data_IF_970734211013
#
_entry.id   IF_970734211013
#
_cell.length_a   1.000
_cell.length_b   1.000
_cell.length_c   1.000
_cell.angle_alpha   90.00
_cell.angle_beta   90.00
_cell.angle_gamma   90.00
#
_symmetry.space_group_name_H-M   'P 1'
#
loop_
_entity.id
_entity.type
_entity.pdbx_description
1 polymer ?
2 non-polymer ?
3 non-polymer ?
4 non-polymer ?
5 non-polymer ?
6 water ?
#
# COMPACT_ATOMS: atom_id res chain seq x y z
N UNK A 1 0.97 -23.89 -17.36
CA UNK A 1 -0.25 -24.53 -16.88
C UNK A 1 -1.10 -23.59 -16.03
N UNK A 2 -2.40 -23.62 -16.27
CA UNK A 2 -3.35 -22.80 -15.54
C UNK A 2 -4.57 -22.58 -16.43
N UNK A 3 -5.49 -21.74 -15.98
CA UNK A 3 -6.66 -21.42 -16.77
C UNK A 3 -6.38 -20.16 -17.61
N UNK A 4 -6.95 -20.11 -18.80
CA UNK A 4 -6.96 -18.86 -19.57
C UNK A 4 -7.88 -17.83 -18.89
N UNK A 5 -7.73 -16.56 -19.22
CA UNK A 5 -8.66 -15.56 -18.71
C UNK A 5 -10.10 -15.87 -19.06
N UNK A 6 -10.34 -16.36 -20.28
CA UNK A 6 -11.69 -16.74 -20.70
C UNK A 6 -12.26 -17.85 -19.81
N UNK A 7 -11.42 -18.84 -19.50
CA UNK A 7 -11.83 -19.94 -18.64
C UNK A 7 -12.09 -19.46 -17.22
N UNK A 8 -11.26 -18.54 -16.74
CA UNK A 8 -11.46 -17.98 -15.41
C UNK A 8 -12.77 -17.20 -15.33
N UNK A 9 -13.09 -16.42 -16.37
CA UNK A 9 -14.33 -15.66 -16.38
C UNK A 9 -15.55 -16.59 -16.34
N UNK A 10 -15.49 -17.65 -17.13
CA UNK A 10 -16.57 -18.61 -17.24
C UNK A 10 -16.74 -19.46 -16.00
N UNK A 11 -15.64 -19.93 -15.42
CA UNK A 11 -15.73 -20.78 -14.24
C UNK A 11 -16.22 -19.94 -13.05
N UNK A 12 -15.86 -18.66 -13.02
CA UNK A 12 -16.38 -17.75 -12.01
C UNK A 12 -17.89 -17.58 -12.13
N UNK A 13 -18.37 -17.30 -13.34
CA UNK A 13 -19.80 -17.13 -13.57
C UNK A 13 -20.57 -18.40 -13.23
N UNK A 14 -20.03 -19.55 -13.64
CA UNK A 14 -20.81 -20.79 -13.59
C UNK A 14 -20.73 -21.56 -12.29
N UNK A 15 -19.63 -21.39 -11.55
CA UNK A 15 -19.39 -22.21 -10.36
C UNK A 15 -18.96 -21.37 -9.16
N UNK A 16 -17.89 -20.62 -9.30
CA UNK A 16 -17.29 -19.94 -8.13
C UNK A 16 -18.19 -18.89 -7.51
N UNK A 17 -18.74 -18.02 -8.33
CA UNK A 17 -19.63 -16.94 -7.81
C UNK A 17 -20.92 -17.49 -7.22
N UNK A 18 -21.64 -18.38 -7.97
CA UNK A 18 -22.90 -18.85 -7.36
C UNK A 18 -22.70 -19.63 -6.06
N UNK A 19 -21.59 -20.37 -5.98
CA UNK A 19 -21.22 -21.07 -4.74
C UNK A 19 -20.99 -20.09 -3.59
N UNK A 20 -20.15 -19.09 -3.82
CA UNK A 20 -19.85 -18.08 -2.80
C UNK A 20 -21.09 -17.26 -2.40
N UNK A 21 -21.93 -16.91 -3.36
CA UNK A 21 -23.17 -16.22 -3.06
C UNK A 21 -24.08 -17.04 -2.16
N UNK A 22 -24.31 -18.29 -2.50
CA UNK A 22 -25.26 -19.07 -1.72
C UNK A 22 -24.68 -19.37 -0.31
N UNK A 23 -23.38 -19.58 -0.21
CA UNK A 23 -22.74 -19.83 1.08
C UNK A 23 -22.76 -18.60 2.01
N UNK A 24 -22.83 -17.41 1.42
CA UNK A 24 -22.94 -16.16 2.16
C UNK A 24 -24.39 -15.80 2.53
N UNK A 25 -25.35 -16.57 2.02
CA UNK A 25 -26.78 -16.33 2.29
C UNK A 25 -27.41 -15.25 1.42
N UNK A 26 -26.77 -14.89 0.32
CA UNK A 26 -27.19 -13.75 -0.50
C UNK A 26 -27.77 -14.10 -1.86
N UNK A 27 -28.11 -15.37 -2.07
CA UNK A 27 -28.64 -15.79 -3.39
C UNK A 27 -29.88 -14.98 -3.73
N UNK A 28 -29.91 -14.42 -4.93
CA UNK A 28 -31.04 -13.59 -5.40
C UNK A 28 -30.99 -12.12 -5.05
N UNK A 29 -30.04 -11.73 -4.19
CA UNK A 29 -29.94 -10.36 -3.71
C UNK A 29 -28.81 -9.58 -4.32
N UNK A 30 -27.76 -10.28 -4.75
CA UNK A 30 -26.62 -9.63 -5.39
C UNK A 30 -26.15 -10.34 -6.64
N UNK A 31 -25.58 -9.57 -7.56
CA UNK A 31 -25.01 -10.11 -8.78
C UNK A 31 -23.77 -9.33 -9.13
N UNK A 32 -22.97 -9.92 -9.99
CA UNK A 32 -21.80 -9.26 -10.56
C UNK A 32 -21.86 -9.28 -12.08
N UNK A 33 -21.41 -8.19 -12.70
CA UNK A 33 -21.34 -8.14 -14.17
C UNK A 33 -20.10 -8.86 -14.68
N UNK A 34 -20.08 -9.15 -15.99
CA UNK A 34 -18.91 -9.74 -16.61
C UNK A 34 -17.68 -8.85 -16.41
N UNK A 35 -17.88 -7.54 -16.56
CA UNK A 35 -16.77 -6.61 -16.40
C UNK A 35 -16.25 -6.61 -14.95
N UNK A 36 -17.13 -6.78 -13.98
CA UNK A 36 -16.73 -6.86 -12.57
C UNK A 36 -15.88 -8.10 -12.35
N UNK A 37 -16.32 -9.23 -12.90
CA UNK A 37 -15.57 -10.47 -12.75
C UNK A 37 -14.16 -10.34 -13.35
N UNK A 38 -14.08 -9.73 -14.53
CA UNK A 38 -12.78 -9.57 -15.17
C UNK A 38 -11.86 -8.63 -14.37
N UNK A 39 -12.44 -7.61 -13.77
CA UNK A 39 -11.64 -6.74 -12.91
C UNK A 39 -11.11 -7.48 -11.66
N UNK A 40 -11.93 -8.36 -11.09
CA UNK A 40 -11.47 -9.15 -9.96
C UNK A 40 -10.27 -10.00 -10.38
N UNK A 41 -10.39 -10.65 -11.54
CA UNK A 41 -9.30 -11.47 -12.03
C UNK A 41 -8.02 -10.63 -12.22
N UNK A 42 -8.17 -9.51 -12.91
CA UNK A 42 -7.02 -8.74 -13.36
C UNK A 42 -6.38 -7.95 -12.22
N UNK A 43 -7.20 -7.34 -11.35
CA UNK A 43 -6.67 -6.41 -10.35
C UNK A 43 -6.61 -6.96 -8.93
N UNK A 44 -7.15 -8.15 -8.70
CA UNK A 44 -7.16 -8.73 -7.35
C UNK A 44 -6.61 -10.16 -7.25
N UNK A 45 -6.16 -10.72 -8.36
CA UNK A 45 -5.56 -12.05 -8.34
C UNK A 45 -4.31 -12.08 -9.19
N UNK A 46 -3.43 -13.00 -8.84
CA UNK A 46 -2.22 -13.23 -9.60
C UNK A 46 -1.81 -14.68 -9.40
N UNK A 47 -2.28 -15.56 -10.27
CA UNK A 47 -2.20 -16.98 -10.00
C UNK A 47 -2.50 -17.74 -11.27
N UNK A 48 -2.03 -18.98 -11.31
CA UNK A 48 -2.33 -19.87 -12.44
C UNK A 48 -3.77 -20.41 -12.37
N UNK A 49 -4.17 -20.76 -11.17
CA UNK A 49 -5.50 -21.35 -10.90
C UNK A 49 -6.51 -20.30 -10.50
N UNK A 50 -7.52 -20.71 -9.74
CA UNK A 50 -8.62 -19.82 -9.35
C UNK A 50 -8.94 -19.86 -7.84
N UNK A 51 -7.99 -20.30 -7.01
CA UNK A 51 -8.24 -20.29 -5.56
C UNK A 51 -8.40 -18.87 -5.05
N UNK A 52 -7.50 -18.02 -5.48
CA UNK A 52 -7.54 -16.60 -5.13
C UNK A 52 -8.81 -15.93 -5.63
N UNK A 53 -9.15 -16.21 -6.88
CA UNK A 53 -10.40 -15.71 -7.47
C UNK A 53 -11.61 -16.06 -6.63
N UNK A 54 -11.70 -17.34 -6.23
CA UNK A 54 -12.82 -17.79 -5.43
C UNK A 54 -12.83 -17.07 -4.09
N UNK A 55 -11.66 -16.89 -3.48
CA UNK A 55 -11.60 -16.13 -2.21
C UNK A 55 -12.10 -14.70 -2.36
N UNK A 56 -11.73 -14.04 -3.45
CA UNK A 56 -12.18 -12.66 -3.66
C UNK A 56 -13.69 -12.59 -3.90
N UNK A 57 -14.23 -13.56 -4.61
CA UNK A 57 -15.66 -13.61 -4.81
C UNK A 57 -16.41 -13.80 -3.50
N UNK A 58 -15.85 -14.63 -2.61
CA UNK A 58 -16.38 -14.81 -1.25
C UNK A 58 -16.36 -13.51 -0.44
N UNK A 59 -15.27 -12.76 -0.57
CA UNK A 59 -15.21 -11.43 0.05
C UNK A 59 -16.30 -10.49 -0.44
N UNK A 60 -16.56 -10.50 -1.75
CA UNK A 60 -17.61 -9.66 -2.32
C UNK A 60 -18.96 -10.06 -1.71
N UNK A 61 -19.23 -11.37 -1.66
CA UNK A 61 -20.52 -11.84 -1.18
C UNK A 61 -20.73 -11.52 0.30
N UNK A 62 -19.68 -11.71 1.10
CA UNK A 62 -19.76 -11.40 2.53
C UNK A 62 -19.90 -9.90 2.78
N UNK A 63 -19.32 -9.08 1.93
CA UNK A 63 -19.46 -7.63 2.03
C UNK A 63 -20.87 -7.22 1.64
N UNK A 64 -21.42 -7.89 0.63
CA UNK A 64 -22.83 -7.79 0.32
C UNK A 64 -23.73 -8.09 1.53
N UNK A 65 -23.43 -9.16 2.25
CA UNK A 65 -24.22 -9.53 3.43
C UNK A 65 -24.12 -8.48 4.53
N UNK A 66 -22.97 -7.82 4.61
CA UNK A 66 -22.78 -6.68 5.50
C UNK A 66 -23.67 -5.51 5.13
N UNK A 67 -23.72 -5.16 3.85
CA UNK A 67 -24.64 -4.13 3.39
C UNK A 67 -26.09 -4.52 3.67
N UNK A 68 -26.42 -5.79 3.49
CA UNK A 68 -27.77 -6.29 3.81
C UNK A 68 -28.12 -6.05 5.29
N UNK A 69 -27.18 -6.33 6.17
CA UNK A 69 -27.34 -6.08 7.61
C UNK A 69 -27.59 -4.58 7.90
N UNK A 70 -26.87 -3.70 7.21
CA UNK A 70 -27.10 -2.26 7.35
C UNK A 70 -28.49 -1.89 6.88
N UNK A 71 -28.94 -2.55 5.83
CA UNK A 71 -30.30 -2.36 5.39
C UNK A 71 -30.64 -3.26 4.22
N UNK A 72 -31.79 -3.92 4.31
CA UNK A 72 -32.22 -4.80 3.25
C UNK A 72 -32.63 -3.98 2.04
N UNK A 73 -32.81 -4.66 0.93
CA UNK A 73 -33.27 -4.01 -0.29
C UNK A 73 -34.10 -5.02 -1.06
N UNK A 74 -34.89 -4.50 -1.98
CA UNK A 74 -35.70 -5.32 -2.85
C UNK A 74 -34.94 -5.51 -4.15
N UNK A 75 -35.01 -6.70 -4.70
CA UNK A 75 -34.44 -6.95 -6.01
C UNK A 75 -32.95 -7.13 -5.95
N UNK A 76 -32.33 -7.01 -7.11
CA UNK A 76 -30.98 -7.44 -7.29
C UNK A 76 -30.08 -6.22 -7.21
N UNK A 77 -29.07 -6.29 -6.37
CA UNK A 77 -28.05 -5.26 -6.37
C UNK A 77 -26.93 -5.77 -7.26
N UNK A 78 -26.71 -5.08 -8.36
CA UNK A 78 -25.75 -5.50 -9.36
C UNK A 78 -24.43 -4.75 -9.19
N UNK A 79 -23.36 -5.50 -9.01
CA UNK A 79 -22.02 -4.97 -8.79
C UNK A 79 -21.27 -4.91 -10.11
N UNK A 80 -20.96 -3.70 -10.57
CA UNK A 80 -20.23 -3.52 -11.82
C UNK A 80 -18.75 -3.25 -11.52
N UNK A 81 -17.93 -3.15 -12.56
CA UNK A 81 -16.50 -2.97 -12.39
C UNK A 81 -16.17 -1.75 -11.52
N UNK A 82 -16.89 -0.64 -11.73
CA UNK A 82 -16.66 0.59 -10.97
C UNK A 82 -16.97 0.42 -9.48
N UNK A 83 -17.79 -0.57 -9.14
CA UNK A 83 -18.15 -0.85 -7.76
C UNK A 83 -17.16 -1.75 -7.03
N UNK A 84 -16.29 -2.41 -7.76
CA UNK A 84 -15.47 -3.46 -7.14
C UNK A 84 -14.64 -2.97 -5.93
N UNK A 85 -14.00 -1.78 -6.04
CA UNK A 85 -13.21 -1.32 -4.88
C UNK A 85 -14.03 -1.09 -3.60
N UNK A 86 -15.32 -0.80 -3.75
CA UNK A 86 -16.21 -0.71 -2.59
C UNK A 86 -16.28 -2.03 -1.83
N UNK A 87 -16.17 -3.12 -2.56
CA UNK A 87 -16.25 -4.48 -1.99
C UNK A 87 -14.89 -5.09 -1.66
N UNK A 88 -13.88 -4.84 -2.49
CA UNK A 88 -12.58 -5.51 -2.33
C UNK A 88 -11.45 -4.61 -1.89
N UNK A 89 -11.72 -3.33 -1.72
CA UNK A 89 -10.66 -2.39 -1.39
C UNK A 89 -9.83 -1.95 -2.58
N UNK A 90 -8.69 -1.33 -2.28
CA UNK A 90 -7.81 -0.79 -3.28
C UNK A 90 -7.24 -1.92 -4.15
N UNK A 91 -7.22 -1.75 -5.48
CA UNK A 91 -6.66 -2.79 -6.35
C UNK A 91 -5.27 -3.24 -5.92
N UNK A 92 -5.09 -4.55 -5.88
CA UNK A 92 -3.90 -5.21 -5.41
C UNK A 92 -2.85 -5.34 -6.50
N UNK A 93 -3.31 -5.40 -7.76
CA UNK A 93 -2.47 -5.58 -8.94
C UNK A 93 -2.96 -4.63 -10.04
N UNK A 94 -2.02 -4.13 -10.86
CA UNK A 94 -2.37 -3.25 -11.96
C UNK A 94 -1.55 -3.69 -13.15
N UNK A 95 -2.00 -4.75 -13.85
CA UNK A 95 -1.20 -5.32 -14.94
C UNK A 95 -0.83 -4.33 -16.04
N UNK A 96 -1.69 -3.34 -16.27
CA UNK A 96 -1.43 -2.29 -17.26
C UNK A 96 -0.42 -1.22 -16.80
N UNK A 97 -0.08 -1.21 -15.52
CA UNK A 97 0.69 -0.14 -14.91
C UNK A 97 1.38 -0.68 -13.66
N UNK A 98 2.23 -1.67 -13.88
CA UNK A 98 2.76 -2.49 -12.78
C UNK A 98 3.64 -1.70 -11.81
N UNK A 99 4.31 -0.67 -12.31
CA UNK A 99 5.27 0.08 -11.50
C UNK A 99 4.62 0.86 -10.34
N UNK A 100 3.33 1.19 -10.46
CA UNK A 100 2.64 1.86 -9.36
C UNK A 100 1.66 0.96 -8.60
N UNK A 101 1.71 -0.36 -8.85
CA UNK A 101 0.86 -1.27 -8.11
C UNK A 101 1.43 -1.48 -6.71
N UNK A 102 0.59 -1.90 -5.75
CA UNK A 102 1.11 -2.15 -4.42
C UNK A 102 2.17 -3.25 -4.39
N UNK A 103 3.16 -3.08 -3.52
CA UNK A 103 4.24 -4.05 -3.42
C UNK A 103 4.68 -4.27 -1.99
N UNK A 104 5.07 -5.50 -1.69
CA UNK A 104 5.54 -5.82 -0.36
C UNK A 104 6.96 -5.27 -0.18
N UNK A 105 7.11 -4.46 0.84
CA UNK A 105 8.42 -3.93 1.24
C UNK A 105 8.95 -2.77 0.45
N UNK A 106 8.10 -2.00 -0.20
CA UNK A 106 8.54 -0.80 -0.90
C UNK A 106 7.67 0.38 -0.51
N UNK A 107 8.21 1.59 -0.68
CA UNK A 107 7.48 2.82 -0.47
C UNK A 107 8.10 3.94 -1.29
N UNK A 108 7.26 4.87 -1.74
CA UNK A 108 7.71 5.92 -2.65
C UNK A 108 8.03 7.16 -1.85
N UNK A 109 9.31 7.54 -1.86
CA UNK A 109 9.79 8.69 -1.13
C UNK A 109 10.17 9.81 -2.08
N UNK A 110 10.56 10.94 -1.52
CA UNK A 110 10.80 12.16 -2.28
C UNK A 110 12.02 12.85 -1.68
N UNK A 111 12.96 13.23 -2.54
CA UNK A 111 14.18 13.89 -2.09
C UNK A 111 14.33 15.21 -2.83
N UNK A 112 15.21 16.07 -2.31
CA UNK A 112 15.51 17.28 -3.05
C UNK A 112 16.93 17.72 -2.99
N UNK A 113 17.27 18.60 -3.92
CA UNK A 113 18.60 19.16 -4.07
C UNK A 113 18.41 20.63 -4.44
N UNK A 114 19.50 21.37 -4.55
CA UNK A 114 19.40 22.79 -4.92
C UNK A 114 18.83 23.04 -6.30
N UNK A 115 18.73 22.00 -7.13
CA UNK A 115 18.20 22.16 -8.48
C UNK A 115 16.85 21.51 -8.72
N UNK A 116 16.30 20.77 -7.75
CA UNK A 116 14.95 20.23 -7.89
C UNK A 116 14.73 18.98 -7.06
N UNK A 117 13.59 18.33 -7.29
CA UNK A 117 13.20 17.14 -6.54
C UNK A 117 13.41 15.86 -7.32
N UNK A 118 13.36 14.74 -6.61
CA UNK A 118 13.63 13.44 -7.18
C UNK A 118 12.77 12.40 -6.43
N UNK A 119 12.08 11.55 -7.17
CA UNK A 119 11.46 10.37 -6.55
C UNK A 119 12.51 9.35 -6.21
N UNK A 120 12.40 8.74 -5.04
CA UNK A 120 13.31 7.65 -4.63
C UNK A 120 12.45 6.55 -4.01
N UNK A 121 12.73 5.30 -4.37
CA UNK A 121 12.03 4.15 -3.80
C UNK A 121 12.81 3.60 -2.64
N UNK A 122 12.14 3.40 -1.53
CA UNK A 122 12.75 2.73 -0.39
C UNK A 122 12.39 1.24 -0.52
N UNK A 123 13.41 0.38 -0.51
CA UNK A 123 13.21 -1.07 -0.56
C UNK A 123 13.59 -1.69 0.78
N UNK A 124 12.77 -2.64 1.25
CA UNK A 124 13.06 -3.36 2.48
C UNK A 124 12.78 -4.84 2.26
N UNK A 125 13.74 -5.67 2.67
CA UNK A 125 13.56 -7.10 2.76
C UNK A 125 13.55 -7.56 4.21
N UNK A 126 12.64 -8.47 4.50
CA UNK A 126 12.58 -9.15 5.78
C UNK A 126 12.83 -10.62 5.50
N UNK A 127 13.91 -11.15 6.07
CA UNK A 127 14.34 -12.54 5.80
C UNK A 127 14.62 -13.27 7.10
N UNK A 128 14.60 -14.61 7.07
CA UNK A 128 14.94 -15.33 8.30
C UNK A 128 16.31 -14.90 8.84
N UNK A 129 16.38 -14.72 10.15
CA UNK A 129 17.56 -14.13 10.74
C UNK A 129 17.55 -14.13 12.24
N UNK A 130 18.15 -13.08 12.81
CA UNK A 130 18.43 -13.05 14.24
C UNK A 130 18.37 -11.62 14.83
N UNK A 131 17.74 -10.70 14.12
CA UNK A 131 17.57 -9.33 14.58
C UNK A 131 18.60 -8.34 14.04
N UNK A 132 19.31 -8.72 12.97
CA UNK A 132 20.28 -7.83 12.34
C UNK A 132 19.58 -6.83 11.42
N UNK A 133 20.23 -5.69 11.23
CA UNK A 133 19.70 -4.62 10.37
C UNK A 133 20.83 -4.13 9.46
N UNK A 134 20.58 -4.15 8.16
CA UNK A 134 21.50 -3.60 7.17
C UNK A 134 20.85 -2.37 6.52
N UNK A 135 21.64 -1.33 6.30
CA UNK A 135 21.16 -0.07 5.75
C UNK A 135 22.09 0.36 4.62
N UNK A 136 21.65 0.23 3.38
CA UNK A 136 22.53 0.41 2.25
C UNK A 136 21.94 1.36 1.22
N UNK A 137 22.78 1.75 0.25
CA UNK A 137 22.45 2.82 -0.70
C UNK A 137 23.13 4.14 -0.35
N UNK A 138 24.27 4.04 0.33
CA UNK A 138 25.11 5.21 0.69
C UNK A 138 24.34 6.22 1.53
N UNK A 139 23.73 5.71 2.60
CA UNK A 139 22.90 6.49 3.48
C UNK A 139 23.76 7.18 4.53
N UNK A 140 23.52 8.46 4.74
CA UNK A 140 24.19 9.20 5.81
C UNK A 140 23.70 8.85 7.22
N UNK A 141 24.43 9.33 8.21
CA UNK A 141 24.14 8.94 9.58
C UNK A 141 22.75 9.37 10.05
N UNK A 142 22.34 10.59 9.73
CA UNK A 142 20.99 11.04 10.09
C UNK A 142 19.91 10.13 9.47
N UNK A 143 20.07 9.77 8.20
CA UNK A 143 19.09 8.89 7.57
C UNK A 143 19.11 7.49 8.20
N UNK A 144 20.28 7.01 8.56
CA UNK A 144 20.35 5.73 9.25
C UNK A 144 19.66 5.75 10.61
N UNK A 145 19.82 6.84 11.35
CA UNK A 145 19.14 6.98 12.66
C UNK A 145 17.61 7.03 12.47
N UNK A 146 17.18 7.65 11.39
CA UNK A 146 15.77 7.72 11.02
C UNK A 146 15.21 6.31 10.82
N UNK A 147 15.95 5.46 10.12
CA UNK A 147 15.54 4.06 9.95
C UNK A 147 15.43 3.33 11.28
N UNK A 148 16.40 3.58 12.16
CA UNK A 148 16.39 2.98 13.48
C UNK A 148 15.17 3.43 14.30
N UNK A 149 14.83 4.72 14.22
CA UNK A 149 13.67 5.23 14.95
C UNK A 149 12.37 4.60 14.42
N UNK A 150 12.26 4.51 13.11
CA UNK A 150 11.09 3.84 12.47
C UNK A 150 10.97 2.38 12.94
N UNK A 151 12.08 1.67 12.96
CA UNK A 151 12.08 0.26 13.35
C UNK A 151 11.68 0.07 14.82
N UNK A 152 12.22 0.93 15.67
CA UNK A 152 11.87 0.88 17.08
C UNK A 152 10.38 1.17 17.32
N UNK A 153 9.84 2.15 16.62
CA UNK A 153 8.42 2.43 16.67
C UNK A 153 7.63 1.15 16.33
N UNK A 154 8.04 0.47 15.28
CA UNK A 154 7.34 -0.77 14.87
C UNK A 154 7.50 -1.90 15.88
N UNK A 155 8.70 -2.05 16.45
CA UNK A 155 8.92 -3.01 17.52
C UNK A 155 8.01 -2.76 18.73
N UNK A 156 7.65 -1.50 18.96
CA UNK A 156 6.78 -1.15 20.08
C UNK A 156 5.29 -1.26 19.75
N UNK A 157 4.94 -1.54 18.50
CA UNK A 157 3.56 -1.55 18.03
C UNK A 157 3.23 -2.78 17.18
N UNK A 158 3.74 -3.94 17.57
CA UNK A 158 3.57 -5.13 16.72
C UNK A 158 2.10 -5.54 16.59
N UNK A 159 1.35 -5.44 17.69
CA UNK A 159 -0.09 -5.74 17.66
C UNK A 159 -0.87 -4.83 16.72
N UNK A 160 -0.55 -3.55 16.75
CA UNK A 160 -1.30 -2.56 15.98
C UNK A 160 -1.28 -2.78 14.48
N UNK A 161 -0.16 -3.28 13.94
CA UNK A 161 0.02 -3.39 12.51
C UNK A 161 0.09 -4.82 12.01
N UNK A 162 -0.14 -5.75 12.91
CA UNK A 162 -0.08 -7.19 12.57
C UNK A 162 1.31 -7.64 12.20
N UNK A 163 2.29 -7.21 12.98
CA UNK A 163 3.66 -7.65 12.79
C UNK A 163 3.91 -8.87 13.66
N UNK A 164 4.81 -9.76 13.22
CA UNK A 164 5.20 -10.88 14.08
C UNK A 164 5.75 -10.42 15.43
N UNK A 165 5.28 -11.03 16.51
CA UNK A 165 5.74 -10.66 17.86
C UNK A 165 7.22 -10.93 18.12
N UNK A 166 7.83 -11.82 17.34
CA UNK A 166 9.22 -12.22 17.60
C UNK A 166 10.14 -11.80 16.48
N UNK A 167 9.72 -10.84 15.66
CA UNK A 167 10.58 -10.50 14.53
C UNK A 167 11.92 -9.93 15.02
N UNK A 168 11.94 -9.33 16.20
CA UNK A 168 13.16 -8.68 16.70
C UNK A 168 14.30 -9.68 16.90
N UNK A 169 14.01 -10.96 17.09
CA UNK A 169 15.14 -11.91 17.17
C UNK A 169 15.07 -13.10 16.22
N UNK A 170 14.11 -13.11 15.30
CA UNK A 170 14.00 -14.15 14.26
C UNK A 170 14.08 -13.66 12.82
N UNK A 171 14.20 -12.35 12.61
CA UNK A 171 14.17 -11.77 11.27
C UNK A 171 15.37 -10.83 11.14
N UNK A 172 16.01 -10.84 9.99
CA UNK A 172 16.95 -9.77 9.62
C UNK A 172 16.26 -8.84 8.63
N UNK A 173 16.52 -7.54 8.81
CA UNK A 173 15.98 -6.53 7.93
C UNK A 173 17.10 -5.91 7.12
N UNK A 174 16.80 -5.55 5.89
CA UNK A 174 17.73 -4.85 5.03
C UNK A 174 16.94 -3.72 4.35
N UNK A 175 17.35 -2.49 4.60
CA UNK A 175 16.77 -1.31 3.98
C UNK A 175 17.77 -0.85 2.93
N UNK A 176 17.33 -0.71 1.69
CA UNK A 176 18.17 -0.29 0.61
C UNK A 176 17.47 0.80 -0.20
N UNK A 177 18.22 1.85 -0.54
CA UNK A 177 17.68 2.93 -1.33
C UNK A 177 18.52 3.12 -2.57
N UNK A 178 18.06 2.57 -3.69
CA UNK A 178 18.81 2.79 -4.93
C UNK A 178 18.71 4.25 -5.39
N UNK A 179 19.61 4.70 -6.26
CA UNK A 179 20.65 3.86 -6.86
C UNK A 179 21.85 3.69 -5.94
N UNK A 180 22.64 2.66 -6.19
CA UNK A 180 23.68 2.26 -5.24
C UNK A 180 24.76 3.30 -4.96
N UNK A 181 25.13 4.08 -5.97
CA UNK A 181 26.28 4.97 -5.86
C UNK A 181 26.00 6.36 -5.28
N UNK A 182 24.76 6.81 -5.34
CA UNK A 182 24.41 8.21 -5.00
C UNK A 182 24.25 8.38 -3.49
N UNK A 183 25.03 9.28 -2.90
CA UNK A 183 24.80 9.53 -1.48
C UNK A 183 23.44 10.11 -1.20
N UNK A 184 22.86 9.68 -0.08
CA UNK A 184 21.56 10.14 0.37
C UNK A 184 21.63 10.43 1.86
N UNK A 185 20.88 11.41 2.32
CA UNK A 185 20.85 11.69 3.75
C UNK A 185 19.60 12.47 4.13
N UNK A 186 19.39 12.58 5.45
CA UNK A 186 18.31 13.40 6.00
C UNK A 186 17.23 12.59 6.70
N UNK A 187 16.39 13.27 7.50
CA UNK A 187 15.41 12.58 8.32
C UNK A 187 14.03 12.45 7.68
N UNK A 188 13.85 12.99 6.48
CA UNK A 188 12.49 13.15 5.91
C UNK A 188 11.90 11.88 5.28
N UNK A 189 12.64 10.79 5.28
CA UNK A 189 12.11 9.50 4.83
C UNK A 189 11.73 8.60 6.02
N UNK A 190 11.56 9.18 7.22
CA UNK A 190 11.15 8.43 8.39
C UNK A 190 9.83 7.68 8.19
N UNK A 191 8.81 8.38 7.68
CA UNK A 191 7.52 7.72 7.43
C UNK A 191 7.59 6.72 6.27
N UNK A 192 8.46 7.00 5.30
CA UNK A 192 8.66 6.18 4.13
C UNK A 192 9.32 4.87 4.53
N UNK A 193 10.33 4.96 5.39
CA UNK A 193 10.94 3.74 5.91
C UNK A 193 10.01 2.97 6.84
N UNK A 194 9.23 3.68 7.64
CA UNK A 194 8.26 3.00 8.50
C UNK A 194 7.27 2.20 7.63
N UNK A 195 6.83 2.81 6.54
CA UNK A 195 5.91 2.15 5.62
C UNK A 195 6.51 0.89 4.99
N UNK A 196 7.72 1.02 4.44
CA UNK A 196 8.36 -0.11 3.78
C UNK A 196 8.72 -1.24 4.75
N UNK A 197 9.23 -0.89 5.93
CA UNK A 197 9.54 -1.88 6.94
C UNK A 197 8.27 -2.63 7.44
N UNK A 198 7.23 -1.88 7.74
CA UNK A 198 5.95 -2.47 8.20
C UNK A 198 5.36 -3.40 7.14
N UNK A 199 5.45 -2.98 5.88
CA UNK A 199 5.01 -3.80 4.75
C UNK A 199 5.79 -5.13 4.64
N UNK A 200 7.12 -5.03 4.68
CA UNK A 200 7.97 -6.21 4.62
C UNK A 200 7.69 -7.17 5.76
N UNK A 201 7.52 -6.65 6.97
CA UNK A 201 7.31 -7.49 8.14
C UNK A 201 5.91 -8.14 8.14
N UNK A 202 4.90 -7.37 7.78
CA UNK A 202 3.52 -7.82 7.81
C UNK A 202 3.10 -8.61 6.58
N UNK A 203 3.89 -8.50 5.52
CA UNK A 203 3.61 -9.03 4.19
C UNK A 203 2.37 -8.38 3.54
N UNK A 204 1.97 -7.22 4.07
CA UNK A 204 0.92 -6.42 3.49
C UNK A 204 1.54 -5.45 2.52
N UNK A 205 1.09 -5.46 1.25
CA UNK A 205 1.73 -4.60 0.25
C UNK A 205 1.40 -3.14 0.46
N UNK A 206 2.39 -2.29 0.19
CA UNK A 206 2.27 -0.85 0.30
C UNK A 206 1.91 -0.30 -1.05
N UNK A 207 0.95 0.62 -1.08
CA UNK A 207 0.59 1.31 -2.29
C UNK A 207 1.80 2.09 -2.86
N UNK A 208 1.94 2.04 -4.18
CA UNK A 208 3.00 2.77 -4.87
C UNK A 208 2.45 3.86 -5.78
N UNK A 209 1.16 4.19 -5.61
CA UNK A 209 0.55 5.33 -6.30
C UNK A 209 0.45 6.56 -5.38
N UNK A 210 1.12 6.47 -4.22
CA UNK A 210 1.18 7.53 -3.21
C UNK A 210 2.66 7.81 -2.94
N UNK A 211 3.05 9.09 -2.96
CA UNK A 211 4.41 9.47 -2.57
C UNK A 211 4.34 10.20 -1.26
N UNK A 212 5.39 10.09 -0.46
CA UNK A 212 5.36 10.63 0.88
C UNK A 212 6.67 11.26 1.31
N UNK A 213 6.55 12.10 2.32
CA UNK A 213 7.70 12.73 2.96
C UNK A 213 7.29 13.11 4.38
N UNK A 214 8.17 12.85 5.35
CA UNK A 214 7.95 13.23 6.73
C UNK A 214 8.95 12.59 7.68
N UNK A 215 9.44 13.40 8.61
CA UNK A 215 10.27 12.91 9.68
C UNK A 215 9.38 12.21 10.72
N UNK A 216 9.89 11.13 11.30
CA UNK A 216 9.17 10.41 12.34
C UNK A 216 9.91 10.55 13.67
N UNK A 217 9.16 10.78 14.75
CA UNK A 217 9.72 10.70 16.09
C UNK A 217 9.61 9.26 16.56
N UNK A 218 10.29 8.96 17.66
CA UNK A 218 10.28 7.63 18.18
C UNK A 218 8.89 7.14 18.57
N UNK A 219 8.05 8.05 19.07
CA UNK A 219 6.70 7.68 19.44
C UNK A 219 5.71 7.79 18.28
N UNK A 220 6.20 8.11 17.09
CA UNK A 220 5.38 8.09 15.86
C UNK A 220 4.83 9.42 15.41
N UNK A 221 5.27 10.52 16.02
CA UNK A 221 4.83 11.83 15.58
C UNK A 221 5.44 12.14 14.23
N UNK A 222 4.65 12.70 13.33
CA UNK A 222 5.16 13.09 12.01
C UNK A 222 5.52 14.57 12.08
N UNK A 223 6.77 14.85 11.73
CA UNK A 223 7.39 16.16 11.94
C UNK A 223 7.70 16.82 10.60
N UNK A 224 7.73 18.17 10.58
CA UNK A 224 7.85 18.85 9.30
C UNK A 224 9.18 18.66 8.61
N UNK A 225 9.16 18.81 7.30
CA UNK A 225 10.30 18.60 6.44
C UNK A 225 10.51 19.82 5.54
N UNK A 226 11.56 19.76 4.73
CA UNK A 226 11.89 20.81 3.77
C UNK A 226 11.67 20.36 2.34
N UNK A 227 11.78 21.33 1.43
CA UNK A 227 11.71 21.06 0.01
C UNK A 227 10.33 20.66 -0.49
N UNK A 228 9.28 21.18 0.15
CA UNK A 228 7.92 20.77 -0.16
C UNK A 228 7.61 21.01 -1.65
N UNK A 229 7.88 22.23 -2.14
CA UNK A 229 7.64 22.57 -3.54
C UNK A 229 8.35 21.62 -4.52
N UNK A 230 9.65 21.43 -4.31
CA UNK A 230 10.47 20.59 -5.19
C UNK A 230 10.00 19.13 -5.21
N UNK A 231 9.69 18.63 -4.02
CA UNK A 231 9.25 17.24 -3.86
C UNK A 231 7.89 17.01 -4.54
N UNK A 232 6.95 17.92 -4.32
CA UNK A 232 5.62 17.76 -4.89
C UNK A 232 5.61 17.94 -6.41
N UNK A 233 6.44 18.85 -6.93
CA UNK A 233 6.63 18.96 -8.38
C UNK A 233 7.21 17.70 -8.99
N UNK A 234 8.19 17.12 -8.33
CA UNK A 234 8.79 15.89 -8.78
C UNK A 234 7.75 14.76 -8.81
N UNK A 235 6.93 14.65 -7.77
CA UNK A 235 5.85 13.67 -7.75
C UNK A 235 4.91 13.88 -8.96
N UNK A 236 4.45 15.12 -9.11
CA UNK A 236 3.52 15.48 -10.17
C UNK A 236 4.08 15.14 -11.53
N UNK A 237 5.32 15.55 -11.77
CA UNK A 237 6.02 15.23 -13.01
C UNK A 237 6.14 13.74 -13.30
N UNK A 238 6.28 12.93 -12.25
CA UNK A 238 6.36 11.48 -12.44
C UNK A 238 4.98 10.80 -12.51
N UNK A 239 3.91 11.58 -12.45
CA UNK A 239 2.56 11.04 -12.57
C UNK A 239 2.01 10.42 -11.29
N UNK A 240 2.56 10.82 -10.14
CA UNK A 240 1.98 10.46 -8.85
C UNK A 240 1.08 11.62 -8.41
N UNK A 241 -0.18 11.34 -8.10
CA UNK A 241 -1.15 12.38 -7.77
C UNK A 241 -1.66 12.36 -6.35
N UNK A 242 -1.16 11.42 -5.54
CA UNK A 242 -1.59 11.24 -4.17
C UNK A 242 -0.35 11.39 -3.30
N UNK A 243 -0.42 12.28 -2.33
CA UNK A 243 0.74 12.68 -1.52
C UNK A 243 0.42 12.57 -0.05
N UNK A 244 1.43 12.16 0.74
CA UNK A 244 1.31 12.22 2.18
C UNK A 244 2.35 13.23 2.65
N UNK A 245 1.93 14.18 3.48
CA UNK A 245 2.77 15.32 3.90
C UNK A 245 2.50 15.59 5.38
N UNK A 246 3.52 16.07 6.16
CA UNK A 246 3.21 16.42 7.54
C UNK A 246 2.21 17.59 7.65
N UNK A 247 1.33 17.51 8.64
CA UNK A 247 0.36 18.56 8.94
C UNK A 247 1.06 19.90 9.14
N UNK A 248 2.22 19.87 9.80
CA UNK A 248 2.99 21.10 10.04
C UNK A 248 3.60 21.75 8.78
N UNK A 249 3.50 21.08 7.63
CA UNK A 249 3.90 21.67 6.36
C UNK A 249 2.74 22.25 5.53
N UNK A 250 1.56 22.29 6.10
CA UNK A 250 0.38 22.77 5.36
C UNK A 250 0.60 24.16 4.75
N UNK A 251 1.26 25.04 5.50
CA UNK A 251 1.57 26.40 5.05
C UNK A 251 2.42 26.44 3.78
N UNK A 252 3.30 25.46 3.59
CA UNK A 252 4.13 25.41 2.39
C UNK A 252 3.36 25.07 1.10
N UNK A 253 2.17 24.50 1.21
CA UNK A 253 1.39 24.17 0.01
C UNK A 253 1.02 25.38 -0.85
N UNK A 254 0.84 26.52 -0.21
CA UNK A 254 0.58 27.79 -0.91
C UNK A 254 1.59 28.10 -2.03
N UNK A 255 2.81 27.58 -1.91
CA UNK A 255 3.87 27.86 -2.87
C UNK A 255 3.73 27.10 -4.19
N UNK A 256 2.84 26.13 -4.27
CA UNK A 256 2.70 25.35 -5.52
C UNK A 256 1.85 26.10 -6.55
N UNK A 257 2.15 25.92 -7.85
CA UNK A 257 1.26 26.48 -8.86
C UNK A 257 -0.12 25.86 -8.73
N UNK A 258 -1.15 26.71 -8.82
CA UNK A 258 -2.53 26.30 -8.61
C UNK A 258 -2.90 25.07 -9.45
N UNK A 259 -2.33 25.02 -10.64
CA UNK A 259 -2.57 23.93 -11.59
C UNK A 259 -2.00 22.60 -11.07
N UNK A 260 -0.81 22.67 -10.47
CA UNK A 260 -0.21 21.49 -9.85
C UNK A 260 -1.00 21.07 -8.61
N UNK A 261 -1.25 22.01 -7.69
CA UNK A 261 -2.08 21.72 -6.51
C UNK A 261 -3.43 21.12 -6.89
N UNK A 262 -3.97 21.57 -8.03
CA UNK A 262 -5.27 21.10 -8.54
C UNK A 262 -5.30 19.59 -8.77
N UNK A 263 -4.23 19.06 -9.37
CA UNK A 263 -4.15 17.64 -9.71
C UNK A 263 -3.48 16.76 -8.65
N UNK A 264 -3.32 17.29 -7.43
CA UNK A 264 -2.75 16.52 -6.34
C UNK A 264 -3.77 16.34 -5.24
N UNK A 265 -3.83 15.12 -4.70
CA UNK A 265 -4.61 14.87 -3.52
C UNK A 265 -3.62 14.77 -2.38
N UNK A 266 -3.75 15.65 -1.41
CA UNK A 266 -2.77 15.67 -0.33
C UNK A 266 -3.40 15.28 0.99
N UNK A 267 -2.82 14.26 1.62
CA UNK A 267 -3.22 13.85 2.95
C UNK A 267 -2.24 14.39 3.97
N UNK A 268 -2.71 15.27 4.85
CA UNK A 268 -1.90 15.80 5.93
C UNK A 268 -1.96 14.87 7.13
N UNK A 269 -0.78 14.54 7.68
CA UNK A 269 -0.71 13.61 8.80
C UNK A 269 0.05 14.16 10.00
N UNK A 270 -0.37 13.72 11.17
CA UNK A 270 0.29 14.02 12.43
C UNK A 270 0.93 12.82 13.11
N UNK A 271 0.49 11.62 12.75
CA UNK A 271 0.95 10.38 13.37
C UNK A 271 1.21 9.33 12.30
N UNK A 272 2.25 8.52 12.51
CA UNK A 272 2.65 7.54 11.52
C UNK A 272 1.56 6.46 11.31
N UNK A 273 0.75 6.21 12.34
CA UNK A 273 -0.40 5.30 12.23
C UNK A 273 -1.35 5.67 11.10
N UNK A 274 -1.52 6.97 10.88
CA UNK A 274 -2.34 7.47 9.77
C UNK A 274 -1.72 7.14 8.43
N UNK A 275 -0.40 7.20 8.36
CA UNK A 275 0.33 6.83 7.16
C UNK A 275 0.14 5.33 6.87
N UNK A 276 0.36 4.50 7.87
CA UNK A 276 0.35 3.05 7.67
C UNK A 276 -1.05 2.54 7.30
N UNK A 277 -2.07 3.15 7.90
CA UNK A 277 -3.46 2.84 7.58
C UNK A 277 -3.81 3.18 6.12
N UNK A 278 -3.23 4.26 5.59
CA UNK A 278 -3.49 4.67 4.22
C UNK A 278 -2.67 3.86 3.22
N UNK A 279 -1.45 3.51 3.59
CA UNK A 279 -0.52 2.92 2.63
C UNK A 279 -0.63 1.42 2.52
N UNK A 280 -0.88 0.73 3.63
CA UNK A 280 -0.79 -0.73 3.63
C UNK A 280 -2.16 -1.35 3.37
N UNK A 281 -2.26 -2.15 2.32
CA UNK A 281 -3.47 -2.93 2.11
C UNK A 281 -3.72 -3.85 3.31
N UNK A 282 -5.01 -4.10 3.64
CA UNK A 282 -5.26 -4.81 4.88
C UNK A 282 -4.81 -6.28 4.92
N UNK A 283 -4.77 -6.96 3.79
CA UNK A 283 -4.52 -8.41 3.79
C UNK A 283 -3.13 -8.76 3.26
N UNK A 284 -2.40 -9.64 3.94
CA UNK A 284 -1.07 -10.03 3.46
C UNK A 284 -1.14 -10.78 2.14
N UNK A 285 -0.12 -10.60 1.30
CA UNK A 285 -0.13 -11.27 -0.01
C UNK A 285 1.01 -12.28 -0.16
N UNK A 286 1.78 -12.48 0.91
CA UNK A 286 2.88 -13.43 0.91
C UNK A 286 2.87 -14.13 2.25
N UNK A 287 3.42 -15.35 2.29
CA UNK A 287 3.51 -16.04 3.59
C UNK A 287 4.44 -15.32 4.57
N UNK A 288 4.31 -15.61 5.87
CA UNK A 288 5.15 -14.98 6.88
C UNK A 288 6.63 -15.26 6.66
N UNK A 289 7.49 -14.39 7.16
CA UNK A 289 8.92 -14.54 6.94
C UNK A 289 9.45 -15.85 7.53
N UNK A 290 9.01 -16.21 8.72
CA UNK A 290 9.47 -17.46 9.39
C UNK A 290 8.29 -18.38 9.72
#
# INVERSE_FOLDING_TARGET
>A
PGYTNMEKQAIARQYLWPKQVRESGMEGRIEVTDAAILRVISEYTREAGVRGLERELGKIARKGAKFWLEGAWEGLRTIDASDIPTYLGIPRYRPDKAETEPQVGTAQGLAWTPVGGTLLTIEVAAVPGSGKLSLTGQLGEVMKESAQAALTYLRAHTQDYGLPEDFYNKVDLHVHVPDGATPKDGPSAGITMATAIASALSRRPARMDIAMTGEVSLRGKVMPIGGVKEKLLAAHQAGIHKIVLPKDNEAQLEELPKEVLEGLEIKLVEDVGEVLEYLLLPEPTMPPVVQPSDNRQQPGAGA
#
